data_IF_708291811299
#
_entry.id   IF_708291811299
#
_cell.length_a   1.000
_cell.length_b   1.000
_cell.length_c   1.000
_cell.angle_alpha   90.00
_cell.angle_beta   90.00
_cell.angle_gamma   90.00
#
_symmetry.space_group_name_H-M   'P 1'
#
loop_
_entity.id
_entity.type
_entity.pdbx_description
1 polymer ?
#
# COMPACT_ATOMS: atom_id res chain seq x y z
N UNK A 1 -30.83 -12.76 -32.03
CA UNK A 1 -29.41 -13.26 -31.32
C UNK A 1 -29.25 -12.47 -30.02
N UNK A 2 -28.96 -12.49 -29.18
CA UNK A 2 -28.31 -12.16 -27.72
C UNK A 2 -27.09 -12.57 -26.95
N UNK A 3 -26.34 -11.90 -26.96
CA UNK A 3 -24.73 -11.91 -26.15
C UNK A 3 -24.77 -11.29 -24.21
N UNK A 4 -24.22 -12.56 -23.80
CA UNK A 4 -23.77 -11.47 -22.45
C UNK A 4 -22.30 -11.84 -22.51
N UNK A 5 -21.35 -10.55 -22.13
CA UNK A 5 -20.44 -10.60 -21.20
C UNK A 5 -19.47 -10.20 -19.92
N UNK A 6 -19.53 -11.32 -18.92
CA UNK A 6 -19.08 -11.18 -17.72
C UNK A 6 -17.66 -11.18 -17.17
N UNK A 7 -17.47 -10.09 -17.13
CA UNK A 7 -15.92 -9.82 -16.31
C UNK A 7 -15.93 -9.47 -15.11
N UNK A 8 -14.58 -10.52 -14.34
CA UNK A 8 -14.63 -10.84 -12.80
C UNK A 8 -13.25 -11.10 -12.69
N UNK A 9 -12.64 -10.28 -11.28
CA UNK A 9 -11.78 -10.53 -10.94
C UNK A 9 -12.01 -12.21 -10.36
N UNK A 10 -10.36 -12.77 -9.88
CA UNK A 10 -10.27 -14.36 -10.30
C UNK A 10 -9.17 -14.38 -8.97
N UNK A 11 -8.96 -15.28 -8.27
CA UNK A 11 -8.50 -15.58 -7.24
C UNK A 11 -7.57 -16.36 -7.72
N UNK A 12 -6.19 -16.16 -7.93
CA UNK A 12 -4.99 -16.84 -8.55
C UNK A 12 -4.69 -18.05 -7.52
N UNK A 13 -5.28 -18.46 -6.55
CA UNK A 13 -4.45 -19.84 -5.70
C UNK A 13 -5.84 -20.83 -6.16
N UNK A 14 -7.06 -20.09 -5.71
CA UNK A 14 -7.97 -21.19 -6.22
C UNK A 14 -8.91 -20.93 -7.09
N UNK A 15 -9.04 -20.10 -8.04
CA UNK A 15 -10.40 -19.43 -8.88
C UNK A 15 -11.60 -19.25 -8.29
N UNK A 16 -11.63 -18.96 -7.01
CA UNK A 16 -12.66 -18.23 -6.63
C UNK A 16 -12.81 -16.43 -7.05
N UNK A 17 -13.67 -16.16 -6.50
CA UNK A 17 -13.71 -14.22 -6.52
C UNK A 17 -12.79 -13.49 -5.98
N UNK A 18 -12.23 -12.92 -6.58
CA UNK A 18 -10.68 -11.96 -5.90
C UNK A 18 -11.43 -10.84 -5.17
N UNK A 19 -11.08 -10.26 -4.21
CA UNK A 19 -11.80 -9.29 -4.04
C UNK A 19 -10.63 -7.76 -3.77
N UNK A 20 -8.89 -8.14 -4.06
CA UNK A 20 -8.46 -7.59 -3.93
C UNK A 20 -6.95 -8.20 -4.29
N UNK A 21 -6.25 -7.10 -5.35
CA UNK A 21 -4.75 -7.36 -5.67
C UNK A 21 -3.47 -6.86 -4.59
N UNK A 22 -3.29 -7.68 -4.08
CA UNK A 22 -1.94 -7.54 -2.86
C UNK A 22 -0.51 -7.65 -3.62
N UNK A 23 0.32 -6.42 -3.11
CA UNK A 23 1.81 -6.24 -3.71
C UNK A 23 2.37 -6.82 -2.72
N UNK A 24 3.44 -7.55 -2.96
CA UNK A 24 4.07 -8.53 -1.67
C UNK A 24 5.75 -8.44 -2.35
N UNK A 25 6.68 -8.56 -1.86
CA UNK A 25 8.17 -8.68 -2.04
C UNK A 25 9.17 -9.76 -1.44
N UNK A 26 9.74 -10.94 -2.02
CA UNK A 26 10.59 -11.78 -1.67
C UNK A 26 11.77 -11.90 -2.44
N UNK A 27 13.13 -11.81 -1.79
CA UNK A 27 14.27 -11.61 -2.55
C UNK A 27 14.53 -10.35 -3.50
N UNK A 28 13.88 -9.20 -2.94
CA UNK A 28 14.34 -8.38 -3.70
C UNK A 28 13.38 -8.10 -5.29
N UNK A 29 12.58 -9.16 -5.58
CA UNK A 29 11.70 -9.10 -6.33
C UNK A 29 9.95 -9.06 -6.19
N UNK A 30 9.63 -8.08 -6.62
CA UNK A 30 8.16 -7.61 -6.43
C UNK A 30 7.28 -9.03 -6.89
N UNK A 31 6.00 -8.80 -6.18
CA UNK A 31 5.23 -9.63 -6.90
C UNK A 31 3.96 -9.34 -6.52
N UNK A 32 2.75 -9.27 -7.71
CA UNK A 32 1.16 -8.87 -7.68
C UNK A 32 0.29 -10.44 -7.23
N UNK A 33 -0.66 -10.59 -7.08
CA UNK A 33 -1.44 -11.37 -6.45
C UNK A 33 -3.15 -10.85 -6.72
N UNK A 34 -3.60 -11.77 -7.17
CA UNK A 34 -5.40 -11.47 -6.85
C UNK A 34 -6.38 -12.39 -6.17
N UNK A 35 -6.70 -12.05 -4.68
CA UNK A 35 -6.72 -12.78 -3.74
C UNK A 35 -8.07 -12.28 -3.73
N UNK A 36 -9.05 -13.65 -2.75
CA UNK A 36 -9.78 -13.02 -2.62
C UNK A 36 -9.60 -12.59 -1.02
N UNK A 37 -10.47 -12.18 -0.03
CA UNK A 37 -10.15 -11.61 1.43
C UNK A 37 -9.72 -12.46 2.37
N UNK A 38 -10.27 -13.90 2.29
CA UNK A 38 -9.79 -15.12 3.37
C UNK A 38 -8.23 -15.35 2.54
N UNK A 39 -7.83 -15.26 1.81
CA UNK A 39 -6.89 -15.58 0.96
C UNK A 39 -5.65 -14.66 1.18
N UNK A 40 -6.08 -13.59 1.14
CA UNK A 40 -5.31 -12.19 1.37
C UNK A 40 -5.28 -11.91 2.40
N UNK A 41 -5.85 -12.69 3.75
CA UNK A 41 -5.52 -12.25 5.20
C UNK A 41 -4.75 -13.36 5.85
N UNK A 42 -4.73 -14.63 5.14
CA UNK A 42 -4.12 -15.72 5.03
C UNK A 42 -2.44 -15.32 4.58
N UNK A 43 -2.22 -14.90 3.30
CA UNK A 43 -0.45 -13.87 3.13
C UNK A 43 -0.36 -13.17 4.42
N UNK A 44 -1.22 -11.99 4.89
CA UNK A 44 -0.81 -11.20 5.98
C UNK A 44 -0.61 -11.70 7.29
N UNK A 45 -0.74 -12.55 7.41
CA UNK A 45 -0.65 -13.59 8.45
C UNK A 45 0.33 -14.54 8.41
N UNK A 46 0.95 -14.88 7.52
CA UNK A 46 2.06 -15.71 7.43
C UNK A 46 3.06 -14.81 6.84
N UNK A 47 2.57 -14.04 6.83
CA UNK A 47 4.10 -12.72 6.94
C UNK A 47 4.14 -12.23 8.21
N UNK A 48 3.21 -12.17 9.18
CA UNK A 48 3.17 -11.31 10.78
C UNK A 48 4.44 -11.58 11.18
N UNK A 49 4.88 -12.73 11.83
CA UNK A 49 5.66 -12.74 12.66
C UNK A 49 7.07 -11.83 11.89
N UNK A 50 7.61 -12.28 10.78
CA UNK A 50 8.61 -11.66 10.16
C UNK A 50 8.08 -10.51 10.35
N UNK A 51 7.50 -9.27 9.77
CA UNK A 51 7.12 -7.97 9.55
C UNK A 51 7.52 -7.55 11.02
N UNK A 52 6.72 -7.80 12.16
CA UNK A 52 6.51 -7.47 13.33
C UNK A 52 8.45 -7.65 13.93
N UNK A 53 9.17 -8.43 13.33
CA UNK A 53 10.48 -8.32 13.81
C UNK A 53 11.09 -7.99 12.60
N UNK A 54 11.25 -7.24 11.62
CA UNK A 54 11.66 -7.10 10.85
C UNK A 54 12.18 -5.35 10.83
N UNK A 55 12.98 -5.15 10.12
CA UNK A 55 13.17 -3.61 9.87
C UNK A 55 12.57 -2.83 8.49
N UNK A 56 12.45 -1.88 8.71
CA UNK A 56 11.35 -0.99 6.95
C UNK A 56 12.57 -1.22 6.38
N UNK A 57 13.08 -1.82 5.28
CA UNK A 57 14.41 -1.65 4.46
C UNK A 57 13.86 -0.20 3.20
N UNK A 58 12.75 0.29 3.28
CA UNK A 58 12.30 1.28 2.67
C UNK A 58 11.29 2.01 3.26
N UNK A 59 10.88 2.99 3.37
CA UNK A 59 9.76 4.28 3.86
C UNK A 59 10.17 5.33 3.55
N UNK A 60 9.21 6.21 2.37
CA UNK A 60 9.08 7.38 2.01
C UNK A 60 9.55 8.12 3.09
N UNK A 61 10.91 8.56 2.99
CA UNK A 61 11.11 9.81 4.19
C UNK A 61 10.18 10.83 3.74
N UNK A 62 9.69 10.64 4.97
CA UNK A 62 8.64 11.88 5.80
C UNK A 62 9.79 13.45 5.09
N UNK A 63 9.55 13.81 3.88
CA UNK A 63 10.55 15.18 3.96
C UNK A 63 9.89 16.16 4.66
N UNK A 64 10.67 16.03 6.11
CA UNK A 64 10.63 17.04 7.60
C UNK A 64 10.66 18.42 6.62
N UNK A 65 9.61 18.25 6.28
CA UNK A 65 8.83 19.93 5.73
C UNK A 65 10.02 20.77 6.53
N UNK A 66 11.11 21.30 5.88
CA UNK A 66 12.04 22.52 5.91
C UNK A 66 10.85 23.81 6.44
N UNK A 67 10.52 23.60 7.48
CA UNK A 67 9.27 24.83 7.60
C UNK A 67 9.77 26.00 7.33
N UNK A 68 9.22 26.50 5.86
CA UNK A 68 9.20 27.95 5.56
C UNK A 68 9.05 28.92 6.24
N UNK A 69 9.90 29.72 7.36
CA UNK A 69 9.89 30.38 8.53
C UNK A 69 9.20 31.68 7.90
N UNK A 70 7.94 31.72 7.63
CA UNK A 70 7.03 32.69 7.52
C UNK A 70 7.97 33.87 8.53
N UNK A 71 8.88 34.84 8.59
CA UNK A 71 9.32 35.83 9.48
C UNK A 71 8.10 36.43 9.24
N UNK A 72 7.57 36.79 10.97
CA UNK A 72 7.04 37.87 11.38
C UNK A 72 7.14 39.16 11.16
N UNK A 73 5.83 39.71 10.77
CA UNK A 73 5.38 40.69 10.60
C UNK A 73 5.76 41.47 11.95
N UNK A 74 6.39 42.54 11.88
CA UNK A 74 6.87 43.53 12.62
C UNK A 74 6.87 45.01 12.12
N UNK A 75 5.39 45.29 12.74
CA UNK A 75 4.81 46.70 13.34
C UNK A 75 6.00 47.81 13.59
N UNK A 76 6.39 48.64 12.67
CA UNK A 76 6.49 49.73 13.65
C UNK A 76 6.19 51.13 12.92
N UNK A 77 5.10 51.48 13.36
CA UNK A 77 4.47 53.25 12.90
C UNK A 77 5.32 53.99 13.90
N UNK A 78 5.31 54.96 13.59
CA UNK A 78 5.64 56.29 14.27
C UNK A 78 6.77 56.70 14.65
N UNK A 79 7.72 57.56 13.30
CA UNK A 79 7.93 58.88 14.08
C UNK A 79 7.84 60.20 13.07
#
# INVERSE_FOLDING_TARGET
>A
MAQQTVVQLIDDLDGSEAAETVTFALDGVEYSIDLSKDNADKLRESLADFVAKARRAGGRKQRKGTGKSTVKAGDKARA
#
